data_IF_009470683211
#
_entry.id   IF_009470683211
#
_cell.length_a   1.000
_cell.length_b   1.000
_cell.length_c   1.000
_cell.angle_alpha   90.00
_cell.angle_beta   90.00
_cell.angle_gamma   90.00
#
_symmetry.space_group_name_H-M   'P 1'
#
loop_
_entity.id
_entity.type
_entity.pdbx_description
1 polymer ?
#
# COMPACT_ATOMS: atom_id res chain seq x y z
N UNK A 1 15.57 4.09 24.18
CA UNK A 1 14.06 4.58 23.20
C UNK A 1 13.63 3.30 22.04
N UNK A 2 12.72 3.61 21.97
CA UNK A 2 12.06 2.23 20.85
C UNK A 2 11.79 2.59 19.62
N UNK A 3 12.78 2.50 18.72
CA UNK A 3 12.43 2.12 17.38
C UNK A 3 11.44 1.35 17.57
N UNK A 4 10.03 1.31 17.21
CA UNK A 4 8.96 0.64 16.98
C UNK A 4 9.74 0.14 15.33
N UNK A 5 10.32 -1.17 15.98
CA UNK A 5 10.35 -2.26 14.44
C UNK A 5 9.30 -2.05 13.45
N UNK A 6 9.00 -1.45 12.77
CA UNK A 6 7.75 -1.16 11.51
C UNK A 6 7.94 -2.84 11.03
N UNK A 7 7.68 -3.79 11.71
CA UNK A 7 7.24 -5.30 11.05
C UNK A 7 6.18 -5.14 10.78
N UNK A 8 6.17 -4.47 9.22
CA UNK A 8 4.65 -4.34 9.01
C UNK A 8 4.87 -4.33 7.22
N UNK A 9 3.91 -4.21 6.61
CA UNK A 9 3.97 -3.68 5.10
C UNK A 9 4.14 -2.20 4.59
N UNK A 10 4.48 -1.24 5.58
CA UNK A 10 5.10 0.40 5.83
C UNK A 10 6.83 -0.50 5.45
N UNK A 11 7.16 -1.29 5.97
CA UNK A 11 8.62 -1.36 5.63
C UNK A 11 9.15 -1.46 4.17
N UNK A 12 8.42 -1.55 3.27
CA UNK A 12 7.87 -1.67 2.23
C UNK A 12 8.09 0.41 0.99
N UNK A 13 7.29 0.57 1.92
CA UNK A 13 6.81 1.95 1.79
C UNK A 13 8.04 2.98 0.72
N UNK A 14 9.29 3.08 1.15
CA UNK A 14 10.77 3.68 1.48
C UNK A 14 10.44 2.97 -0.53
N UNK A 15 10.78 1.88 -0.51
CA UNK A 15 10.85 1.58 -1.74
C UNK A 15 10.13 1.54 -3.05
N UNK A 16 8.85 1.67 -2.55
CA UNK A 16 7.81 1.92 -3.30
C UNK A 16 7.90 3.56 -3.29
N UNK A 17 8.20 4.52 -2.92
CA UNK A 17 8.61 5.40 -3.33
C UNK A 17 9.52 6.02 -4.37
N UNK A 18 10.67 5.07 -3.60
CA UNK A 18 12.29 5.18 -4.65
C UNK A 18 11.42 4.17 -6.07
N UNK A 19 11.37 3.54 -6.05
CA UNK A 19 10.44 2.53 -7.59
C UNK A 19 9.68 3.58 -7.99
N UNK A 20 8.94 4.17 -8.10
CA UNK A 20 7.10 4.43 -8.26
C UNK A 20 7.80 6.08 -8.63
N UNK A 21 8.37 6.53 -7.65
CA UNK A 21 8.83 8.30 -7.59
C UNK A 21 7.25 8.79 -6.79
N UNK A 22 6.58 8.18 -6.74
CA UNK A 22 5.42 8.77 -6.13
C UNK A 22 5.23 8.68 -4.35
N UNK A 23 4.67 9.65 -3.54
CA UNK A 23 4.51 8.96 -2.17
C UNK A 23 3.70 8.02 -1.79
N UNK A 24 3.43 7.66 -0.45
CA UNK A 24 2.66 6.60 -0.30
C UNK A 24 1.50 7.22 -0.01
N UNK A 25 1.25 8.54 0.34
CA UNK A 25 0.14 9.20 0.75
C UNK A 25 -0.75 9.17 -0.81
N UNK A 26 -0.15 9.48 -1.83
CA UNK A 26 -0.92 9.56 -3.20
C UNK A 26 -0.88 7.90 -3.56
N UNK A 27 -0.95 6.71 -3.06
CA UNK A 27 -1.16 5.74 -2.72
C UNK A 27 -2.13 4.69 -2.43
N UNK A 28 -2.51 5.62 -0.69
CA UNK A 28 -3.30 5.51 -0.34
C UNK A 28 -4.24 6.26 -0.47
N UNK A 29 -4.13 7.05 -1.26
CA UNK A 29 -5.36 8.19 -1.68
C UNK A 29 -6.25 7.09 -2.92
N UNK A 30 -5.57 6.64 -3.38
CA UNK A 30 -5.86 5.61 -4.93
C UNK A 30 -6.69 4.66 -4.38
N UNK A 31 -6.18 4.06 -2.83
CA UNK A 31 -7.04 2.87 -1.86
C UNK A 31 -8.07 3.56 -1.55
N UNK A 32 -8.15 4.95 -1.37
CA UNK A 32 -9.33 5.69 -0.46
C UNK A 32 -10.45 5.53 -1.75
N UNK A 33 -9.92 5.88 -2.78
CA UNK A 33 -11.47 5.76 -4.00
C UNK A 33 -11.86 4.51 -4.11
N UNK A 34 -10.90 3.38 -3.67
CA UNK A 34 -10.88 1.55 -4.08
C UNK A 34 -11.95 1.47 -2.27
N UNK A 35 -12.15 2.24 -1.72
CA UNK A 35 -12.73 2.11 0.47
C UNK A 35 -13.82 1.20 -0.14
N UNK A 36 -13.72 0.32 0.69
CA UNK A 36 -14.96 -1.11 0.82
C UNK A 36 -14.47 -2.14 -0.12
N UNK A 37 -13.44 -2.05 -1.46
CA UNK A 37 -13.28 -2.86 -2.01
C UNK A 37 -12.35 -4.30 -1.23
N UNK A 38 -12.39 -5.29 -1.93
CA UNK A 38 -11.44 -6.57 -1.24
C UNK A 38 -9.85 -6.31 -1.42
N UNK A 39 -9.17 -6.60 -0.72
CA UNK A 39 -7.62 -6.85 -0.82
C UNK A 39 -7.64 -7.56 -2.23
N UNK A 40 -7.74 -7.97 -2.67
CA UNK A 40 -7.29 -8.72 -3.93
C UNK A 40 -7.84 -7.64 -5.35
N UNK A 41 -8.87 -6.65 -4.98
CA UNK A 41 -9.33 -6.09 -6.09
C UNK A 41 -8.29 -4.76 -5.89
N UNK A 42 -8.30 -4.22 -4.45
CA UNK A 42 -6.87 -3.34 -4.72
C UNK A 42 -5.93 -3.09 -5.38
N UNK A 43 -4.83 -4.78 -4.50
CA UNK A 43 -4.07 -5.19 -5.16
C UNK A 43 -4.13 -5.10 -6.72
N UNK A 44 -5.13 -6.12 -7.46
CA UNK A 44 -5.37 -5.69 -8.82
C UNK A 44 -5.20 -4.52 -9.32
N UNK A 45 -6.08 -3.62 -9.02
CA UNK A 45 -5.87 -1.94 -9.16
C UNK A 45 -4.46 -1.27 -9.29
N UNK A 46 -3.31 -1.40 -8.18
CA UNK A 46 -2.33 -0.88 -8.21
C UNK A 46 -2.03 -1.96 -9.20
N UNK A 47 -1.78 -3.20 -9.72
CA UNK A 47 -0.94 -3.50 -10.41
C UNK A 47 -1.54 -3.12 -12.15
N UNK A 48 -2.73 -2.98 -12.31
CA UNK A 48 -3.33 -2.93 -13.79
C UNK A 48 -3.30 -1.53 -13.89
N UNK A 49 -3.56 -0.59 -12.78
CA UNK A 49 -3.56 0.75 -13.34
C UNK A 49 -2.20 1.61 -12.92
N UNK A 50 -1.32 1.54 -12.03
CA UNK A 50 -0.26 1.73 -11.70
C UNK A 50 0.85 0.62 -11.65
N UNK A 51 0.73 -0.11 -12.58
CA UNK A 51 2.15 -1.34 -12.46
C UNK A 51 2.91 -1.80 -11.58
N UNK A 52 2.11 -1.77 -10.33
CA UNK A 52 2.64 -2.13 -8.98
C UNK A 52 3.12 -3.76 -8.82
N UNK A 53 4.38 -4.02 -9.00
CA UNK A 53 4.79 -5.08 -8.15
C UNK A 53 3.55 -5.80 -7.20
N UNK A 54 3.95 -7.05 -6.90
CA UNK A 54 2.69 -7.67 -6.54
C UNK A 54 2.93 -8.03 -5.26
N UNK A 55 4.04 -7.87 -4.65
CA UNK A 55 4.87 -7.69 -3.27
C UNK A 55 4.08 -6.35 -3.06
N UNK A 56 4.49 -4.87 -3.45
CA UNK A 56 4.66 -3.87 -3.12
C UNK A 56 3.05 -3.45 -3.13
N UNK A 57 1.99 -3.63 -4.15
CA UNK A 57 1.18 -3.94 -4.10
C UNK A 57 0.05 -4.24 -3.13
N UNK A 58 0.44 -5.46 -2.84
CA UNK A 58 0.01 -6.25 -1.46
C UNK A 58 0.03 -5.67 -0.14
N UNK A 59 1.79 -4.79 -0.11
CA UNK A 59 1.99 -3.94 0.88
C UNK A 59 0.88 -2.67 1.54
N UNK A 60 0.41 -2.35 0.05
CA UNK A 60 -0.44 -1.28 0.28
C UNK A 60 -1.43 -1.45 0.74
N UNK A 61 -1.84 -2.49 -0.27
CA UNK A 61 -3.74 -2.41 -0.24
C UNK A 61 -3.66 -3.34 1.61
N UNK A 62 -2.90 -4.37 2.11
CA UNK A 62 -2.90 -4.82 3.24
C UNK A 62 -3.02 -3.96 4.61
N UNK A 63 -1.19 -2.92 4.19
CA UNK A 63 -1.83 -1.57 5.42
C UNK A 63 -2.72 -0.94 5.45
N UNK A 64 -3.73 -0.45 4.22
CA UNK A 64 -5.08 0.72 4.14
C UNK A 64 -5.84 -0.51 5.00
N UNK A 65 -6.11 -1.56 4.71
CA UNK A 65 -7.38 -2.49 5.29
C UNK A 65 -7.01 -2.75 6.49
N UNK A 66 -5.57 -2.53 7.10
CA UNK A 66 -5.45 -2.47 8.33
C UNK A 66 -5.65 -1.76 9.24
N UNK A 67 -5.46 -0.33 8.71
CA UNK A 67 -5.68 1.21 9.16
C UNK A 67 -7.64 1.05 8.81
N UNK A 68 -8.16 1.02 8.16
CA UNK A 68 -9.66 0.86 8.20
C UNK A 68 -10.30 0.26 9.17
N UNK A 69 -9.51 -1.36 9.72
CA UNK A 69 -10.20 -1.73 10.93
C UNK A 69 -9.78 -1.26 12.12
N UNK A 70 -8.99 -0.56 11.99
CA UNK A 70 -8.82 0.58 13.55
C UNK A 70 -9.49 1.39 13.76
#
# INVERSE_FOLDING_TARGET
>A
MPAEKVKGPASYFPSIEKTYGQPISHWLAVLDGLKGKKHMEMVSVLKTEHGLGHGHANALAAYYLAEDKG
#
